data_IF_273206050650
#
_entry.id   IF_273206050650
#
_cell.length_a   1.000
_cell.length_b   1.000
_cell.length_c   1.000
_cell.angle_alpha   90.00
_cell.angle_beta   90.00
_cell.angle_gamma   90.00
#
_symmetry.space_group_name_H-M   'P 1'
#
loop_
_entity.id
_entity.type
_entity.pdbx_description
1 polymer ?
#
# COMPACT_ATOMS: atom_id res chain seq x y z
N UNK A 1 6.53 -19.95 -7.96
CA UNK A 1 5.36 -19.33 -7.70
C UNK A 1 6.18 -17.53 -7.90
N UNK A 2 5.93 -16.92 -8.87
CA UNK A 2 6.39 -16.05 -8.70
C UNK A 2 6.36 -14.47 -7.43
N UNK A 3 7.43 -14.18 -7.14
CA UNK A 3 7.24 -13.35 -6.44
C UNK A 3 5.85 -12.19 -6.09
N UNK A 4 5.71 -11.93 -5.24
CA UNK A 4 4.68 -10.57 -5.23
C UNK A 4 5.02 -9.41 -5.36
N UNK A 5 4.79 -8.34 -5.77
CA UNK A 5 5.63 -6.91 -5.82
C UNK A 5 4.62 -6.00 -5.84
N UNK A 6 4.98 -4.89 -5.79
CA UNK A 6 4.56 -3.64 -5.45
C UNK A 6 3.35 -3.07 -6.82
N UNK A 7 3.29 -3.77 -7.71
CA UNK A 7 2.89 -3.43 -8.68
C UNK A 7 1.29 -4.43 -8.91
N UNK A 8 2.25 -5.72 -8.27
CA UNK A 8 1.02 -6.47 -7.88
C UNK A 8 -0.49 -6.00 -6.92
N UNK A 9 0.70 -5.19 -5.59
CA UNK A 9 -0.27 -4.89 -4.67
C UNK A 9 -0.95 -3.66 -4.87
N UNK A 10 -0.85 -2.66 -6.22
CA UNK A 10 -1.94 -1.90 -6.85
C UNK A 10 -3.40 -2.49 -7.67
N UNK A 11 -1.83 -3.63 -8.47
CA UNK A 11 -3.21 -4.76 -9.24
C UNK A 11 -4.27 -4.63 -8.30
N UNK A 12 -4.09 -5.53 -7.12
CA UNK A 12 -5.39 -5.96 -6.47
C UNK A 12 -5.93 -5.13 -5.89
N UNK A 13 -5.47 -3.63 -5.20
CA UNK A 13 -6.23 -2.78 -4.77
C UNK A 13 -6.93 -2.00 -5.88
N UNK A 14 -6.83 -2.19 -7.57
CA UNK A 14 -7.35 -1.83 -8.22
C UNK A 14 -8.63 -2.89 -8.40
N UNK A 15 -8.49 -4.29 -7.87
CA UNK A 15 -9.42 -5.39 -8.47
C UNK A 15 -10.72 -4.96 -7.34
N UNK A 16 -10.36 -4.44 -6.29
CA UNK A 16 -11.09 -4.40 -5.32
C UNK A 16 -12.03 -3.07 -5.24
N UNK A 17 -11.39 -2.11 -5.42
CA UNK A 17 -12.21 -0.81 -6.12
C UNK A 17 -12.61 -0.75 -7.02
N UNK A 18 -12.82 -2.34 -8.06
CA UNK A 18 -13.45 -2.15 -9.39
C UNK A 18 -12.91 -1.15 -10.22
N UNK A 19 -11.81 -0.85 -10.28
CA UNK A 19 -11.07 0.27 -10.91
C UNK A 19 -10.33 -0.41 -11.91
N UNK A 20 -10.61 -1.29 -13.07
CA UNK A 20 -9.75 -2.16 -13.80
C UNK A 20 -9.84 -1.63 -14.84
N UNK A 21 -10.56 -0.58 -15.51
CA UNK A 21 -10.45 -0.40 -17.01
C UNK A 21 -9.67 0.76 -17.01
N UNK A 22 -8.03 0.15 -18.15
CA UNK A 22 -7.24 1.05 -17.82
C UNK A 22 -7.76 2.39 -19.25
N UNK A 23 -8.40 2.34 -19.69
CA UNK A 23 -8.82 3.60 -20.42
C UNK A 23 -9.87 4.49 -19.66
N UNK A 24 -10.04 4.40 -18.26
CA UNK A 24 -10.85 5.15 -17.68
C UNK A 24 -10.88 4.75 -16.21
N UNK A 25 -9.40 5.08 -15.42
CA UNK A 25 -9.45 4.70 -14.67
C UNK A 25 -9.46 5.98 -13.45
N UNK A 26 -10.52 5.63 -12.25
CA UNK A 26 -11.09 6.53 -11.34
C UNK A 26 -9.82 7.24 -10.82
N UNK A 27 -8.50 6.49 -10.63
CA UNK A 27 -7.26 6.73 -10.00
C UNK A 27 -6.02 6.42 -10.47
N UNK A 28 -4.94 7.30 -10.97
CA UNK A 28 -3.62 7.16 -11.69
C UNK A 28 -3.38 6.16 -10.35
N UNK A 29 -2.10 5.41 -11.22
CA UNK A 29 -0.98 4.67 -10.62
C UNK A 29 -0.41 5.38 -9.74
N UNK A 30 0.12 6.57 -10.21
CA UNK A 30 0.62 7.55 -9.39
C UNK A 30 0.04 8.14 -7.90
N UNK A 31 -1.50 8.18 -8.06
CA UNK A 31 -2.32 8.28 -7.09
C UNK A 31 -2.54 7.38 -5.64
N UNK A 32 -2.24 5.92 -6.02
CA UNK A 32 -2.55 5.29 -5.16
C UNK A 32 -0.96 4.83 -4.60
N UNK A 33 -0.13 4.78 -5.69
CA UNK A 33 1.61 4.52 -5.28
C UNK A 33 1.88 5.67 -4.31
N UNK A 34 0.96 6.88 -4.25
CA UNK A 34 1.47 7.95 -2.89
C UNK A 34 0.47 7.62 -1.77
N UNK A 35 -0.48 6.67 -2.24
CA UNK A 35 -1.72 6.14 -0.61
C UNK A 35 -0.66 5.01 -0.37
N UNK A 36 -0.09 4.35 -0.80
CA UNK A 36 1.29 3.25 -0.52
C UNK A 36 2.27 3.73 0.22
N UNK A 37 2.60 4.58 -0.13
CA UNK A 37 3.65 5.60 0.35
C UNK A 37 3.61 5.57 1.77
N UNK A 38 2.51 6.80 2.02
CA UNK A 38 1.66 6.89 3.01
C UNK A 38 1.43 5.79 3.75
N UNK A 39 0.80 4.44 3.40
CA UNK A 39 0.34 3.19 4.35
C UNK A 39 2.00 2.59 5.02
N UNK A 40 3.11 2.56 4.16
CA UNK A 40 4.22 2.37 4.59
C UNK A 40 4.62 3.14 5.54
N UNK A 41 4.47 4.51 5.80
CA UNK A 41 4.92 5.23 6.95
C UNK A 41 3.98 4.64 7.95
N UNK A 42 2.57 4.51 7.56
CA UNK A 42 1.99 4.42 9.05
C UNK A 42 2.30 2.80 9.40
N UNK A 43 2.53 2.26 8.67
CA UNK A 43 3.12 0.89 9.13
C UNK A 43 4.39 1.17 10.07
N UNK A 44 5.49 1.73 9.65
CA UNK A 44 6.29 2.09 10.40
C UNK A 44 6.15 2.26 11.78
N UNK A 45 4.93 3.48 11.68
CA UNK A 45 4.95 3.86 13.34
C UNK A 45 4.17 2.79 14.19
N UNK A 46 3.57 2.29 13.23
CA UNK A 46 2.90 0.94 14.24
C UNK A 46 3.43 -0.18 14.41
N UNK A 47 3.98 -0.89 13.55
CA UNK A 47 4.89 -2.21 13.51
C UNK A 47 6.22 -1.80 13.15
N UNK A 48 7.28 -0.88 13.55
CA UNK A 48 8.47 -0.95 12.74
C UNK A 48 9.75 -1.98 13.17
N UNK A 49 9.11 -2.83 13.73
CA UNK A 49 9.27 -4.23 13.34
C UNK A 49 9.53 -5.07 11.75
N UNK A 50 8.44 -4.71 11.12
CA UNK A 50 8.71 -5.42 10.03
C UNK A 50 9.39 -4.60 9.37
N UNK A 51 10.54 -3.94 9.30
CA UNK A 51 11.09 -2.99 8.68
C UNK A 51 12.95 -3.24 9.54
N UNK A 52 12.27 -4.53 10.36
CA UNK A 52 13.77 -4.15 10.83
C UNK A 52 15.31 -4.75 10.14
N UNK A 53 15.24 -5.59 9.11
CA UNK A 53 15.82 -5.71 7.86
C UNK A 53 16.90 -4.75 7.44
N UNK A 54 16.13 -3.52 7.35
CA UNK A 54 16.20 -1.84 6.74
C UNK A 54 17.07 -1.43 7.94
N UNK A 55 16.55 -1.76 9.08
CA UNK A 55 17.48 -1.04 10.24
C UNK A 55 18.53 -1.59 10.74
N UNK A 56 18.63 -3.21 10.27
CA UNK A 56 19.91 -4.11 10.53
C UNK A 56 21.70 -3.38 9.14
N UNK A 57 20.61 -2.50 8.35
CA UNK A 57 21.98 -2.00 7.22
C UNK A 57 22.01 -0.81 7.68
N UNK A 58 21.44 -0.42 8.95
CA UNK A 58 21.75 1.00 9.41
C UNK A 58 21.15 2.64 8.39
N UNK A 59 19.82 2.24 7.78
CA UNK A 59 19.21 2.70 7.01
C UNK A 59 17.85 2.93 7.96
N UNK A 60 17.55 4.31 8.43
CA UNK A 60 16.67 4.39 8.87
C UNK A 60 15.59 4.77 8.11
N UNK A 61 15.32 5.44 6.77
CA UNK A 61 14.93 5.46 6.23
C UNK A 61 13.79 4.70 5.55
N UNK A 62 12.25 4.70 5.23
CA UNK A 62 11.38 4.42 4.90
C UNK A 62 11.11 3.95 3.31
N UNK A 63 11.38 2.81 2.31
CA UNK A 63 11.88 2.96 0.94
C UNK A 63 10.46 3.69 0.90
N UNK A 64 10.87 4.88 -0.58
CA UNK A 64 9.64 5.28 -1.64
C UNK A 64 9.45 4.14 -2.59
N UNK A 65 8.41 4.22 -2.92
CA UNK A 65 7.88 3.08 -3.85
C UNK A 65 7.41 4.22 -4.91
N UNK A 66 8.55 3.99 -6.45
CA UNK A 66 7.97 5.04 -7.81
C UNK A 66 7.88 4.17 -8.57
N UNK A 67 7.09 4.59 -9.61
CA UNK A 67 7.29 3.94 -11.02
C UNK A 67 8.41 3.96 -11.77
N UNK A 68 9.26 4.84 -11.90
CA UNK A 68 9.86 4.90 -12.70
C UNK A 68 11.57 5.36 -12.32
N UNK A 69 12.17 5.59 -12.32
CA UNK A 69 13.80 5.75 -11.86
C UNK A 69 13.65 6.27 -10.47
N UNK A 70 14.07 5.26 -9.39
CA UNK A 70 14.53 5.23 -8.43
C UNK A 70 15.90 5.77 -8.01
N UNK A 71 15.55 7.20 -7.04
CA UNK A 71 17.14 7.57 -6.66
C UNK A 71 17.19 6.78 -5.57
N UNK A 72 18.51 7.45 -4.56
CA UNK A 72 18.73 6.99 -3.37
C UNK A 72 17.34 6.59 -2.39
N UNK A 73 17.43 5.39 -1.55
CA UNK A 73 16.45 5.43 -0.89
C UNK A 73 14.83 5.05 -1.30
N UNK A 74 14.66 4.77 -2.96
CA UNK A 74 13.91 4.37 -3.76
C UNK A 74 13.30 3.05 -3.76
N UNK A 75 12.31 2.61 -4.18
CA UNK A 75 11.90 1.30 -4.79
C UNK A 75 11.36 1.25 -5.87
N UNK A 76 11.62 0.89 -7.28
CA UNK A 76 11.12 0.75 -8.68
C UNK A 76 9.40 -0.21 -7.97
N UNK A 77 7.78 0.16 -8.58
CA UNK A 77 7.38 -0.70 -7.95
C UNK A 77 7.37 -2.07 -8.51
N UNK A 78 7.42 -2.48 -9.72
CA UNK A 78 8.51 -4.01 -10.27
C UNK A 78 8.71 -4.77 -9.07
N UNK A 79 9.47 -4.29 -8.39
CA UNK A 79 10.74 -5.07 -7.41
C UNK A 79 9.85 -5.82 -6.27
N UNK A 80 10.16 -6.88 -5.93
CA UNK A 80 9.65 -7.65 -5.26
C UNK A 80 9.09 -6.86 -3.57
N UNK A 81 8.20 -7.46 -2.90
CA UNK A 81 7.75 -7.38 -2.07
C UNK A 81 8.57 -7.57 -1.34
N UNK A 82 9.39 -6.36 -0.10
CA UNK A 82 10.57 -7.18 0.77
C UNK A 82 10.09 -7.05 1.94
N UNK A 83 8.40 -6.77 2.65
CA UNK A 83 8.37 -7.12 3.81
C UNK A 83 7.65 -8.35 3.95
N UNK A 84 7.49 -8.99 5.21
CA UNK A 84 7.12 -10.05 5.52
C UNK A 84 5.27 -10.20 4.86
N UNK A 85 5.35 -11.13 4.49
CA UNK A 85 3.72 -11.43 3.72
C UNK A 85 2.96 -10.99 4.38
N UNK A 86 2.46 -11.21 5.61
CA UNK A 86 1.44 -10.69 6.29
C UNK A 86 0.99 -9.30 6.51
N UNK A 87 2.01 -8.57 5.89
CA UNK A 87 1.91 -6.84 5.71
C UNK A 87 1.59 -6.76 4.22
N UNK A 88 1.26 -7.37 3.35
CA UNK A 88 0.71 -7.41 2.37
C UNK A 88 -0.56 -7.28 2.43
N UNK A 89 -1.16 -7.64 2.57
CA UNK A 89 -3.07 -7.65 2.67
C UNK A 89 -3.39 -6.48 3.52
N UNK A 90 -2.67 -6.05 4.71
CA UNK A 90 -3.10 -4.47 5.42
C UNK A 90 -2.85 -3.62 4.07
N UNK A 91 -1.81 -3.46 4.01
CA UNK A 91 -1.29 -2.88 2.58
C UNK A 91 -2.29 -2.28 1.42
N UNK A 92 -3.01 -3.17 0.97
CA UNK A 92 -4.17 -3.37 -0.14
C UNK A 92 -5.22 -2.49 0.58
N UNK A 93 -5.46 -3.18 2.04
CA UNK A 93 -7.01 -2.84 2.63
C UNK A 93 -6.73 -1.54 2.39
N UNK A 94 -5.15 -0.72 3.35
CA UNK A 94 -5.07 0.55 3.43
C UNK A 94 -5.14 1.36 2.23
N UNK A 95 -5.06 1.05 1.02
CA UNK A 95 -4.86 1.72 -0.35
C UNK A 95 -6.22 1.74 -1.04
N UNK A 96 -6.99 0.68 -0.46
CA UNK A 96 -8.24 0.50 -1.23
C UNK A 96 -9.36 1.62 0.29
N UNK A 97 -8.93 1.54 1.45
CA UNK A 97 -9.47 2.48 2.20
C UNK A 97 -9.28 3.55 2.75
N UNK A 98 -8.18 3.97 1.85
CA UNK A 98 -8.32 5.21 1.64
C UNK A 98 -8.76 6.13 0.27
N UNK A 99 -8.50 5.12 -1.02
CA UNK A 99 -9.07 5.61 -2.23
C UNK A 99 -10.54 5.52 -2.16
N UNK A 100 -11.19 4.74 -1.01
CA UNK A 100 -12.69 4.66 -1.19
C UNK A 100 -13.05 6.34 -0.53
N UNK A 101 -12.35 7.06 0.35
CA UNK A 101 -12.64 8.35 1.11
C UNK A 101 -12.51 9.44 -0.02
N UNK A 102 -11.69 8.93 -0.94
CA UNK A 102 -11.60 10.34 -1.55
C UNK A 102 -12.65 9.97 -2.99
N UNK A 103 -13.31 9.17 -3.25
CA UNK A 103 -14.28 8.85 -3.88
C UNK A 103 -15.76 9.78 -3.78
N UNK A 104 -16.60 10.19 -4.22
CA UNK A 104 -17.46 11.39 -3.96
C UNK A 104 -18.77 10.72 -4.60
N UNK A 105 -18.65 9.79 -4.37
CA UNK A 105 -20.02 8.75 -4.53
C UNK A 105 -21.19 8.52 -3.72
N UNK A 106 -21.49 9.58 -3.46
CA UNK A 106 -22.69 10.02 -2.19
C UNK A 106 -23.22 8.13 -1.48
N UNK A 107 -22.45 8.07 -0.27
CA UNK A 107 -23.44 7.02 0.78
C UNK A 107 -21.80 5.73 1.42
N UNK A 108 -20.88 5.73 0.75
CA UNK A 108 -19.95 4.46 1.20
C UNK A 108 -19.18 5.06 2.23
N UNK A 109 -18.85 6.16 2.94
CA UNK A 109 -18.15 6.01 4.56
C UNK A 109 -18.05 4.55 5.04
N UNK A 110 -18.67 3.97 5.33
CA UNK A 110 -19.00 2.47 6.31
C UNK A 110 -17.93 1.66 6.10
N UNK A 111 -17.71 1.29 4.49
CA UNK A 111 -17.03 0.44 4.06
C UNK A 111 -15.08 1.47 4.24
N UNK A 112 -15.04 2.08 3.35
CA UNK A 112 -13.67 2.74 4.00
C UNK A 112 -13.10 2.51 5.24
N UNK A 113 -14.13 3.18 6.75
CA UNK A 113 -13.67 3.11 7.82
C UNK A 113 -13.53 2.00 8.42
N UNK A 114 -14.20 0.39 8.00
CA UNK A 114 -14.20 -0.59 7.60
C UNK A 114 -12.75 -1.33 7.33
N UNK A 115 -12.26 -1.16 6.21
CA UNK A 115 -10.79 -1.25 5.41
C UNK A 115 -10.04 -0.54 5.92
N UNK A 116 -9.86 0.60 6.69
CA UNK A 116 -8.99 1.06 7.64
C UNK A 116 -8.62 0.38 8.97
N UNK A 117 -10.03 0.04 9.32
CA UNK A 117 -10.22 -0.70 10.62
C UNK A 117 -9.18 -1.95 10.77
N UNK A 118 -9.52 -3.00 9.31
CA UNK A 118 -8.85 -3.74 9.07
C UNK A 118 -7.61 -3.95 9.08
N UNK A 119 -7.43 -2.99 8.58
CA UNK A 119 -5.95 -2.46 8.56
C UNK A 119 -4.88 -2.52 9.81
N UNK A 120 -5.61 -1.99 10.42
CA UNK A 120 -5.08 -1.70 12.54
C UNK A 120 -5.44 -3.34 12.60
N UNK A 121 -6.67 -3.71 12.92
CA UNK A 121 -6.86 -4.81 13.62
C UNK A 121 -5.33 -5.95 12.88
N UNK A 122 -5.56 -6.04 11.44
CA UNK A 122 -4.26 -7.33 10.93
C UNK A 122 -2.97 -6.63 11.55
N UNK A 123 -2.57 -5.40 11.40
CA UNK A 123 -1.13 -5.08 12.01
C UNK A 123 -1.10 -5.30 13.63
N UNK A 124 -1.70 -4.89 14.15
CA UNK A 124 -1.78 -4.99 15.67
C UNK A 124 -2.27 -6.77 16.32
N UNK A 125 -2.84 -7.31 15.48
CA UNK A 125 -3.54 -8.94 16.09
C UNK A 125 -4.42 -9.01 17.33
N UNK A 126 -4.83 -7.62 16.72
CA UNK A 126 -6.40 -7.74 18.06
C UNK A 126 -7.36 -6.90 17.93
#
# INVERSE_FOLDING_TARGET
MAAKTYSNLITESREVLQDTNSTTERYSDSTLLNVLNRGLHDLSVKRPDAFYDLYADSDLTIPRIVEESPGSGEIIWTAAFDLEMQFYQPLVNYVVGVAEIFDDEYTDDGRAAMLLQQFRLQLLGV
#
